data_IF_772202603554
#
_entry.id   IF_772202603554
#
_cell.length_a   1.000
_cell.length_b   1.000
_cell.length_c   1.000
_cell.angle_alpha   90.00
_cell.angle_beta   90.00
_cell.angle_gamma   90.00
#
_symmetry.space_group_name_H-M   'P 1'
#
loop_
_entity.id
_entity.type
_entity.pdbx_description
1 polymer ?
#
# COMPACT_ATOMS: atom_id res chain seq x y z
N UNK A 1 12.04 -0.96 -16.75
CA UNK A 1 11.30 -2.19 -16.71
C UNK A 1 11.67 -2.82 -15.31
N UNK A 2 10.64 -2.57 -14.14
CA UNK A 2 10.90 -3.43 -12.89
C UNK A 2 10.72 -5.18 -13.28
N UNK A 3 11.32 -5.64 -12.82
CA UNK A 3 11.66 -7.34 -13.23
C UNK A 3 10.32 -8.08 -12.42
N UNK A 4 9.83 -8.87 -12.75
CA UNK A 4 8.92 -9.52 -12.14
C UNK A 4 9.60 -10.69 -11.49
N UNK A 5 9.06 -10.62 -10.18
CA UNK A 5 9.66 -11.59 -9.31
C UNK A 5 8.40 -12.79 -8.81
N UNK A 6 8.86 -13.99 -8.85
CA UNK A 6 7.94 -15.09 -8.34
C UNK A 6 8.12 -16.07 -7.28
N UNK A 7 6.96 -15.53 -6.44
CA UNK A 7 7.47 -16.17 -4.80
C UNK A 7 5.90 -17.10 -4.39
N UNK A 8 6.04 -18.28 -4.08
CA UNK A 8 4.82 -18.98 -3.53
C UNK A 8 3.86 -18.69 -4.24
N UNK A 9 3.65 -18.36 -5.86
CA UNK A 9 2.65 -18.20 -6.71
C UNK A 9 2.50 -16.61 -6.73
N UNK A 10 2.87 -15.89 -6.01
CA UNK A 10 2.48 -14.63 -6.52
C UNK A 10 3.56 -14.00 -7.12
N UNK A 11 2.89 -13.55 -7.63
CA UNK A 11 4.00 -12.55 -8.87
C UNK A 11 4.08 -10.82 -8.93
N UNK A 12 5.46 -10.28 -7.87
CA UNK A 12 5.67 -9.12 -7.99
C UNK A 12 6.90 -8.29 -8.51
N UNK A 13 6.22 -6.73 -8.70
CA UNK A 13 7.72 -6.37 -8.74
C UNK A 13 7.90 -5.36 -8.00
N UNK A 14 9.22 -4.91 -8.07
CA UNK A 14 9.57 -3.62 -6.86
C UNK A 14 10.38 -2.70 -7.58
N UNK A 15 9.76 -0.98 -7.11
CA UNK A 15 9.73 0.03 -7.66
C UNK A 15 10.66 0.68 -6.67
N UNK A 16 11.26 2.00 -7.05
CA UNK A 16 11.48 2.98 -5.71
C UNK A 16 10.99 4.21 -6.09
N UNK A 17 10.53 4.45 -5.34
CA UNK A 17 9.76 6.34 -5.34
C UNK A 17 10.58 7.13 -4.84
N UNK A 18 11.23 8.16 -4.98
CA UNK A 18 11.88 9.83 -4.58
C UNK A 18 10.57 10.39 -4.35
N UNK A 19 10.53 10.62 -2.62
CA UNK A 19 9.75 11.37 -1.99
C UNK A 19 10.47 12.99 -1.39
N UNK A 20 10.77 13.81 -1.41
CA UNK A 20 11.06 14.82 -1.16
C UNK A 20 12.58 14.66 -0.54
N UNK A 21 13.10 14.19 -1.01
CA UNK A 21 14.85 13.90 -1.80
C UNK A 21 15.19 12.38 -0.85
N UNK A 22 13.68 11.70 -0.38
CA UNK A 22 14.59 10.13 0.41
C UNK A 22 14.05 8.90 -0.78
N UNK A 23 14.28 8.52 -0.67
CA UNK A 23 13.44 6.81 -1.46
C UNK A 23 12.58 5.96 -0.59
N UNK A 24 11.70 5.53 -1.06
CA UNK A 24 10.59 4.77 -0.62
C UNK A 24 10.81 3.07 -1.64
N UNK A 25 10.55 2.35 -1.01
CA UNK A 25 10.46 1.23 -1.64
C UNK A 25 8.92 0.79 -1.87
N UNK A 26 8.46 0.62 -3.25
CA UNK A 26 6.80 -0.01 -3.53
C UNK A 26 6.86 -1.06 -3.61
N UNK A 27 6.01 -1.90 -3.31
CA UNK A 27 5.96 -3.35 -3.70
C UNK A 27 4.64 -3.67 -5.23
N UNK A 28 4.66 -3.95 -5.85
CA UNK A 28 3.44 -4.12 -6.74
C UNK A 28 3.33 -5.50 -6.89
N UNK A 29 2.32 -6.21 -6.47
CA UNK A 29 1.48 -7.36 -6.53
C UNK A 29 0.51 -7.60 -7.68
N UNK A 30 0.84 -8.52 -8.69
CA UNK A 30 -0.09 -8.28 -10.11
C UNK A 30 -0.84 -9.24 -10.30
N UNK A 31 -0.38 -10.86 -9.42
CA UNK A 31 -1.06 -11.54 -9.39
C UNK A 31 -0.87 -12.86 -8.90
N UNK A 32 -1.45 -14.39 -7.93
CA UNK A 32 -1.45 -15.00 -7.59
C UNK A 32 -1.90 -16.42 -8.63
N UNK A 33 -0.58 -17.02 -9.32
CA UNK A 33 -1.12 -18.33 -10.38
C UNK A 33 -1.91 -19.09 -9.62
N UNK A 34 -1.19 -19.66 -8.41
CA UNK A 34 -1.99 -21.09 -8.28
C UNK A 34 -3.98 -20.65 -7.94
N UNK A 35 -4.31 -19.76 -7.99
CA UNK A 35 -5.42 -19.62 -7.87
C UNK A 35 -5.95 -18.71 -8.81
N UNK A 36 -5.09 -18.51 -9.64
CA UNK A 36 -5.80 -17.83 -10.77
C UNK A 36 -6.36 -16.34 -10.95
N UNK A 37 -5.80 -15.76 -9.60
CA UNK A 37 -6.34 -14.06 -9.68
C UNK A 37 -5.26 -13.34 -10.16
N UNK A 38 -5.71 -12.55 -10.90
CA UNK A 38 -5.15 -11.57 -11.28
C UNK A 38 -5.75 -9.89 -10.70
N UNK A 39 -4.38 -8.66 -9.63
CA UNK A 39 -5.11 -7.52 -9.48
C UNK A 39 -5.13 -6.55 -10.29
N UNK A 40 -6.05 -6.33 -10.60
CA UNK A 40 -5.94 -5.21 -11.75
C UNK A 40 -6.88 -4.14 -11.09
N UNK A 41 -6.44 -2.63 -10.88
CA UNK A 41 -4.88 -1.91 -10.93
C UNK A 41 -3.80 -3.46 -9.75
N UNK A 42 -2.38 -3.25 -10.12
CA UNK A 42 -1.75 -3.85 -9.23
C UNK A 42 -1.82 -3.22 -7.55
N UNK A 43 -2.21 -4.19 -6.60
CA UNK A 43 -2.09 -3.79 -5.09
C UNK A 43 -0.47 -3.63 -5.20
N UNK A 44 -0.58 -1.85 -4.62
CA UNK A 44 0.66 -1.49 -4.21
C UNK A 44 0.54 -1.60 -2.62
N UNK A 45 2.06 -1.54 -2.13
CA UNK A 45 2.25 -1.96 -0.87
C UNK A 45 3.57 -1.00 -0.43
N UNK A 46 3.77 -0.02 0.16
CA UNK A 46 5.06 1.09 0.31
C UNK A 46 5.50 0.54 1.84
N UNK A 47 7.05 0.56 1.45
CA UNK A 47 7.55 0.01 2.70
C UNK A 47 7.17 1.42 3.87
N UNK A 48 7.42 0.99 4.86
CA UNK A 48 7.15 1.81 6.21
C UNK A 48 8.47 2.48 6.17
N UNK A 49 9.79 2.72 5.72
CA UNK A 49 11.16 3.68 6.01
C UNK A 49 11.34 4.04 4.59
N UNK A 50 11.78 5.10 5.06
CA UNK A 50 12.61 6.19 4.44
C UNK A 50 14.01 6.01 3.95
N UNK A 51 14.97 5.74 3.00
CA UNK A 51 16.00 5.89 2.76
C UNK A 51 16.62 7.33 1.80
N UNK A 52 17.82 7.19 2.67
CA UNK A 52 18.78 8.19 1.76
C UNK A 52 19.33 8.05 0.23
N UNK A 53 18.41 6.21 -0.42
CA UNK A 53 19.61 5.67 -1.47
C UNK A 53 18.44 4.79 -1.85
N UNK A 54 18.01 5.11 -3.07
CA UNK A 54 17.03 4.59 -3.82
C UNK A 54 17.46 2.68 -3.65
N UNK A 55 18.63 2.13 -3.37
CA UNK A 55 18.92 0.73 -3.33
C UNK A 55 19.08 -0.02 -2.09
N UNK A 56 18.58 1.30 -1.80
CA UNK A 56 18.13 0.61 0.15
C UNK A 56 16.90 0.16 0.65
N UNK A 57 16.53 1.44 -0.34
CA UNK A 57 14.57 1.12 -0.45
C UNK A 57 14.15 0.08 -1.28
N UNK A 58 14.90 -0.69 -2.32
CA UNK A 58 14.84 -1.47 -3.18
C UNK A 58 15.35 -2.62 -2.07
N UNK A 59 15.80 -3.04 -1.54
CA UNK A 59 16.26 -4.41 -0.27
C UNK A 59 15.03 -4.23 0.96
N UNK A 60 14.81 -2.95 1.30
CA UNK A 60 13.90 -2.78 2.05
C UNK A 60 12.66 -3.42 1.57
N UNK A 61 12.12 -3.25 0.12
CA UNK A 61 10.89 -3.52 -0.63
C UNK A 61 10.56 -5.41 -0.66
N UNK A 62 12.61 -5.52 -1.05
CA UNK A 62 12.32 -6.93 -1.39
C UNK A 62 11.63 -7.78 -0.13
N UNK A 63 12.44 -7.38 0.93
CA UNK A 63 12.53 -8.20 2.56
C UNK A 63 10.99 -7.92 2.85
N UNK A 64 10.62 -7.31 2.59
CA UNK A 64 9.48 -6.68 2.90
C UNK A 64 8.26 -8.10 2.45
N UNK A 65 8.96 -7.90 1.03
CA UNK A 65 7.64 -8.89 0.38
C UNK A 65 8.20 -10.09 0.34
N UNK A 66 9.31 -10.72 0.74
CA UNK A 66 9.61 -11.94 1.27
C UNK A 66 8.76 -12.17 2.63
N UNK A 67 9.09 -11.35 3.23
CA UNK A 67 8.36 -11.80 5.11
C UNK A 67 7.12 -11.73 4.80
N UNK A 68 6.13 -10.83 3.93
CA UNK A 68 4.75 -10.90 3.37
C UNK A 68 3.81 -12.00 3.14
N UNK A 69 4.97 -12.50 1.99
CA UNK A 69 4.48 -13.63 1.32
C UNK A 69 5.01 -15.33 1.67
N UNK A 70 6.39 -15.37 2.33
CA UNK A 70 6.79 -16.46 2.95
C UNK A 70 5.91 -16.33 4.57
N UNK A 71 5.74 -15.43 5.26
CA UNK A 71 5.36 -15.43 6.53
C UNK A 71 3.37 -15.89 6.43
N UNK A 72 3.45 -15.59 5.35
CA UNK A 72 1.64 -15.67 4.86
C UNK A 72 0.79 -14.17 4.73
N UNK A 73 0.80 -13.19 5.31
CA UNK A 73 0.43 -12.07 5.98
C UNK A 73 0.19 -11.65 4.75
N UNK A 74 0.18 -11.67 3.51
CA UNK A 74 0.19 -11.00 2.19
C UNK A 74 -1.48 -10.72 2.06
N UNK A 75 -2.09 -11.57 2.10
CA UNK A 75 -3.51 -11.79 2.26
C UNK A 75 -4.40 -10.91 3.25
N UNK A 76 -4.05 -10.84 4.03
CA UNK A 76 -4.63 -10.12 5.21
C UNK A 76 -4.11 -8.44 5.27
N UNK A 77 -2.88 -8.06 4.26
CA UNK A 77 -2.45 -6.70 4.20
C UNK A 77 -3.38 -6.22 2.55
N UNK A 78 -3.51 -7.12 1.84
CA UNK A 78 -4.31 -7.06 0.82
C UNK A 78 -5.87 -6.98 1.59
N UNK A 79 -6.44 -7.21 1.79
CA UNK A 79 -7.69 -6.87 2.28
C UNK A 79 -7.55 -5.94 3.28
N UNK A 80 -6.75 -5.53 4.33
CA UNK A 80 -6.83 -3.91 4.88
C UNK A 80 -6.88 -2.75 3.37
N UNK A 81 -5.80 -2.78 2.47
CA UNK A 81 -6.03 -2.07 1.48
C UNK A 81 -6.62 -1.74 0.77
N UNK A 82 -7.69 -2.69 0.88
CA UNK A 82 -8.98 -2.83 -0.25
C UNK A 82 -10.07 -2.15 0.67
N UNK A 83 -10.33 -2.43 1.99
CA UNK A 83 -10.70 -1.70 2.90
C UNK A 83 -10.91 -0.53 2.99
N UNK A 84 -9.83 0.26 3.22
CA UNK A 84 -9.19 1.49 3.48
C UNK A 84 -9.36 2.25 2.33
N UNK A 85 -9.65 1.80 0.97
CA UNK A 85 -10.31 2.27 -0.30
C UNK A 85 -11.48 2.48 -0.33
N UNK A 86 -11.98 1.45 0.28
CA UNK A 86 -13.38 1.53 0.13
C UNK A 86 -14.69 2.28 1.18
N UNK A 87 -13.39 2.75 2.25
CA UNK A 87 -14.20 4.11 3.38
C UNK A 87 -15.08 5.24 2.13
N UNK A 88 -15.88 5.65 1.89
CA UNK A 88 -16.42 6.98 2.12
C UNK A 88 -15.88 8.33 2.39
N UNK A 89 -15.07 8.93 1.99
CA UNK A 89 -14.30 10.20 2.22
C UNK A 89 -15.60 10.58 2.88
N UNK A 90 -16.29 10.60 3.97
CA UNK A 90 -17.07 11.53 4.24
C UNK A 90 -16.89 12.67 4.48
N UNK A 91 -17.23 14.07 3.53
CA UNK A 91 -16.83 15.27 3.86
C UNK A 91 -17.67 15.84 5.47
N UNK A 92 -16.26 15.78 5.82
CA UNK A 92 -16.98 16.53 7.99
C UNK A 92 -18.12 18.14 6.81
N UNK A 93 -19.67 17.31 7.70
CA UNK A 93 -20.15 18.39 7.34
C UNK A 93 -20.09 20.01 8.57
N UNK A 94 -19.99 21.01 7.80
CA UNK A 94 -19.52 21.94 8.60
C UNK A 94 -20.27 22.25 9.90
N UNK A 95 -19.70 22.69 10.55
CA UNK A 95 -20.67 23.17 12.29
C UNK A 95 -22.09 24.29 11.64
N UNK A 96 -22.96 23.48 11.73
CA UNK A 96 -24.45 24.64 11.93
C UNK A 96 -24.85 24.32 12.90
N UNK A 97 -24.74 25.23 14.05
CA UNK A 97 -25.52 26.23 14.68
C UNK A 97 -24.96 26.83 16.07
N UNK A 98 -25.33 28.22 15.19
CA UNK A 98 -25.05 28.97 16.68
C UNK A 98 -26.90 28.49 17.35
N UNK A 99 -26.85 28.25 18.67
CA UNK A 99 -28.16 28.31 19.41
C UNK A 99 -27.62 29.15 20.82
N UNK A 100 -28.17 30.44 21.17
CA UNK A 100 -28.78 30.63 22.16
C UNK A 100 -29.30 32.35 22.14
N UNK A 101 -30.56 31.80 22.35
CA UNK A 101 -31.94 32.93 22.74
C UNK A 101 -30.99 33.92 23.64
N UNK A 102 -31.54 35.04 23.88
CA UNK A 102 -31.63 35.93 24.79
C UNK A 102 -33.24 36.56 24.86
N UNK A 103 -33.41 36.41 26.20
CA UNK A 103 -34.50 36.65 26.41
C UNK A 103 -34.56 38.20 27.52
N UNK A 104 -35.18 39.26 27.32
CA UNK A 104 -35.59 40.10 28.19
C UNK A 104 -36.15 41.45 27.66
#
# INVERSE_FOLDING_TARGET
MTEDIWVKGYVYSVEVAEESGRYRGRIHIKAHRYSGRTFEPPIVIDTPALFKRGHAAEIEARALARELIDGGHLEEHITAIRQEAALPVTPAAQPLSDTSSHTE
#
